data_IF_701026582516
#
_entry.id   IF_701026582516
#
_cell.length_a   1.000
_cell.length_b   1.000
_cell.length_c   1.000
_cell.angle_alpha   90.00
_cell.angle_beta   90.00
_cell.angle_gamma   90.00
#
_symmetry.space_group_name_H-M   'P 1'
#
loop_
_entity.id
_entity.type
_entity.pdbx_description
1 polymer ?
#
# COMPACT_ATOMS: atom_id res chain seq x y z
N UNK A 1 13.30 -64.81 -57.15
CA UNK A 1 14.10 -63.36 -56.93
C UNK A 1 13.15 -62.86 -55.82
N UNK A 2 12.10 -63.57 -54.69
CA UNK A 2 11.49 -62.67 -53.63
C UNK A 2 11.43 -63.28 -52.71
N UNK A 3 12.89 -64.50 -52.56
CA UNK A 3 13.34 -65.00 -51.07
C UNK A 3 14.19 -63.81 -50.49
N UNK A 4 14.90 -63.23 -50.81
CA UNK A 4 16.11 -62.42 -50.55
C UNK A 4 15.86 -61.51 -49.80
N UNK A 5 14.34 -61.13 -49.70
CA UNK A 5 13.74 -59.46 -49.00
C UNK A 5 13.44 -59.88 -48.24
N UNK A 6 12.96 -60.63 -47.27
CA UNK A 6 12.37 -61.14 -46.20
C UNK A 6 13.05 -61.39 -45.35
N UNK A 7 14.98 -62.25 -45.58
CA UNK A 7 15.65 -62.07 -44.52
C UNK A 7 16.11 -60.48 -43.61
N UNK A 8 16.06 -60.11 -44.38
CA UNK A 8 16.79 -57.98 -43.84
C UNK A 8 15.37 -57.46 -42.61
N UNK A 9 14.27 -57.88 -42.59
CA UNK A 9 13.67 -57.55 -41.51
C UNK A 9 13.45 -57.85 -40.24
N UNK A 10 14.55 -58.54 -39.54
CA UNK A 10 14.11 -59.62 -38.78
C UNK A 10 15.45 -59.33 -37.77
N UNK A 11 16.13 -58.10 -37.64
CA UNK A 11 17.45 -57.80 -36.65
C UNK A 11 17.08 -56.54 -35.86
N UNK A 12 15.54 -56.57 -35.82
CA UNK A 12 15.16 -55.22 -34.98
C UNK A 12 15.92 -55.39 -33.28
N UNK A 13 17.22 -54.97 -33.28
CA UNK A 13 17.88 -55.69 -32.05
C UNK A 13 16.96 -54.85 -30.85
N UNK A 14 16.30 -55.79 -29.89
CA UNK A 14 15.15 -55.67 -29.17
C UNK A 14 16.97 -54.78 -28.03
N UNK A 15 16.82 -53.57 -27.95
CA UNK A 15 17.30 -52.82 -26.97
C UNK A 15 16.45 -52.76 -25.45
N UNK A 16 17.30 -53.54 -24.72
CA UNK A 16 17.02 -53.80 -23.55
C UNK A 16 16.50 -51.94 -22.77
N UNK A 17 15.63 -52.13 -22.92
CA UNK A 17 14.95 -50.66 -22.16
C UNK A 17 14.48 -51.25 -20.56
N UNK A 18 16.14 -51.84 -19.85
CA UNK A 18 16.36 -51.37 -18.60
C UNK A 18 17.12 -50.15 -18.27
N UNK A 19 17.04 -49.50 -19.08
CA UNK A 19 17.67 -47.66 -19.00
C UNK A 19 16.38 -47.05 -18.25
N UNK A 20 16.80 -47.16 -17.18
CA UNK A 20 16.27 -45.55 -16.60
C UNK A 20 14.84 -45.01 -16.21
N UNK A 21 13.95 -46.00 -15.53
CA UNK A 21 12.75 -45.48 -14.54
C UNK A 21 13.09 -44.58 -14.26
N UNK A 22 14.85 -45.42 -13.16
CA UNK A 22 14.93 -44.77 -12.24
C UNK A 22 15.67 -42.62 -12.67
N UNK A 23 16.28 -42.89 -13.70
CA UNK A 23 17.07 -41.88 -14.84
C UNK A 23 15.56 -40.89 -15.08
N UNK A 24 14.33 -41.54 -15.24
CA UNK A 24 13.00 -40.91 -15.70
C UNK A 24 12.95 -40.38 -14.42
N UNK A 25 12.75 -41.18 -13.73
CA UNK A 25 12.20 -40.35 -11.99
C UNK A 25 13.16 -39.36 -11.43
N UNK A 26 14.37 -38.97 -11.64
CA UNK A 26 15.40 -38.20 -11.33
C UNK A 26 14.83 -37.07 -12.05
N UNK A 27 14.67 -37.00 -13.15
CA UNK A 27 14.60 -35.68 -14.35
C UNK A 27 12.76 -35.05 -13.63
N UNK A 28 12.05 -35.86 -13.70
CA UNK A 28 10.71 -35.95 -13.18
C UNK A 28 10.73 -35.19 -12.07
N UNK A 29 11.63 -35.43 -11.12
CA UNK A 29 11.83 -34.95 -9.84
C UNK A 29 12.90 -33.80 -9.82
N UNK A 30 13.54 -33.51 -10.25
CA UNK A 30 14.65 -32.21 -11.00
C UNK A 30 13.46 -31.20 -11.97
N UNK A 31 12.78 -31.63 -12.29
CA UNK A 31 11.16 -30.61 -13.01
C UNK A 31 10.32 -30.12 -11.82
N UNK A 32 9.98 -31.07 -10.34
CA UNK A 32 9.34 -30.55 -9.61
C UNK A 32 9.93 -29.43 -8.84
N UNK A 33 11.55 -29.44 -8.33
CA UNK A 33 12.61 -28.97 -7.70
C UNK A 33 12.24 -27.27 -8.27
N UNK A 34 11.78 -26.68 -9.74
CA UNK A 34 12.19 -25.75 -10.63
C UNK A 34 11.22 -24.37 -9.92
N UNK A 35 10.20 -24.84 -9.45
CA UNK A 35 8.76 -24.42 -9.31
C UNK A 35 9.23 -23.13 -8.43
N UNK A 36 9.80 -22.43 -7.66
CA UNK A 36 10.71 -21.50 -7.09
C UNK A 36 10.77 -20.38 -8.12
N UNK A 37 9.33 -19.68 -8.71
CA UNK A 37 9.65 -18.58 -9.48
C UNK A 37 9.78 -17.03 -8.23
N UNK A 38 11.06 -16.92 -8.27
CA UNK A 38 11.43 -15.57 -7.38
C UNK A 38 10.94 -14.57 -7.72
N UNK A 39 9.54 -14.39 -6.79
CA UNK A 39 8.98 -13.08 -6.83
C UNK A 39 9.56 -11.84 -6.71
N UNK A 40 9.59 -11.06 -7.87
CA UNK A 40 10.39 -10.19 -8.50
C UNK A 40 9.95 -8.73 -7.35
N UNK A 41 9.18 -8.89 -6.97
CA UNK A 41 7.89 -7.79 -6.19
C UNK A 41 9.08 -6.89 -5.21
N UNK A 42 10.38 -7.36 -4.97
CA UNK A 42 11.35 -6.59 -3.80
C UNK A 42 11.97 -5.98 -4.67
N UNK A 43 12.24 -5.37 -5.96
CA UNK A 43 12.73 -4.68 -6.80
C UNK A 43 11.82 -3.12 -7.33
N UNK A 44 10.87 -3.33 -6.87
CA UNK A 44 9.52 -2.17 -7.05
C UNK A 44 9.24 -1.57 -5.76
N UNK A 45 9.68 -2.02 -4.30
CA UNK A 45 9.31 -1.38 -3.55
C UNK A 45 7.62 -1.64 -3.08
N UNK A 46 7.47 -2.71 -3.86
CA UNK A 46 5.40 -3.14 -3.63
C UNK A 46 5.19 -3.62 -2.21
N UNK A 47 4.48 -2.95 -1.58
CA UNK A 47 4.05 -3.47 0.28
C UNK A 47 2.36 -3.68 -0.48
N UNK A 48 2.57 -5.22 -0.75
CA UNK A 48 1.17 -5.96 -0.14
C UNK A 48 0.25 -6.21 1.02
N UNK A 49 -0.98 -5.39 1.32
CA UNK A 49 -1.62 -5.21 2.29
C UNK A 49 -2.74 -6.32 1.57
N UNK A 50 -3.16 -7.46 2.76
CA UNK A 50 -4.57 -8.31 2.51
C UNK A 50 -5.81 -7.88 3.52
N UNK A 51 -6.82 -7.53 3.16
CA UNK A 51 -7.53 -6.81 3.88
C UNK A 51 -8.82 -7.49 4.04
N UNK A 52 -9.63 -8.08 4.93
CA UNK A 52 -10.20 -9.42 4.93
C UNK A 52 -11.88 -8.59 3.93
N UNK A 53 -12.13 -7.56 4.00
CA UNK A 53 -13.23 -7.09 3.29
C UNK A 53 -13.51 -5.77 2.73
N UNK A 54 -13.49 -5.21 1.82
CA UNK A 54 -13.15 -4.50 0.56
C UNK A 54 -13.63 -2.87 1.53
N UNK A 55 -12.31 -1.79 1.16
CA UNK A 55 -12.72 -0.84 1.72
C UNK A 55 -13.66 0.43 0.94
N UNK A 56 -14.27 0.76 1.57
CA UNK A 56 -15.58 1.70 1.39
C UNK A 56 -15.32 3.29 0.58
N UNK A 57 -14.31 3.70 1.14
CA UNK A 57 -13.93 5.14 0.76
C UNK A 57 -12.65 5.17 1.47
N UNK A 58 -11.89 5.74 0.65
CA UNK A 58 -10.58 6.45 1.07
C UNK A 58 -10.44 7.87 1.48
N UNK A 59 -11.46 8.74 1.61
CA UNK A 59 -11.90 9.76 1.74
C UNK A 59 -11.82 9.95 3.55
N UNK A 60 -10.91 10.66 4.36
CA UNK A 60 -10.89 10.94 5.93
C UNK A 60 -12.11 10.98 6.22
N UNK A 61 -12.69 12.19 5.88
CA UNK A 61 -13.92 12.62 6.41
C UNK A 61 -15.25 11.72 6.43
N UNK A 62 -14.84 10.45 5.90
CA UNK A 62 -15.91 8.97 6.07
C UNK A 62 -15.02 8.05 6.55
N UNK A 63 -13.99 7.97 7.13
CA UNK A 63 -13.41 7.00 7.78
C UNK A 63 -13.95 6.68 9.19
N UNK A 64 -15.24 5.89 9.41
CA UNK A 64 -15.58 5.69 10.45
C UNK A 64 -15.49 4.25 11.24
N UNK A 65 -14.64 3.20 10.02
CA UNK A 65 -14.27 1.80 10.74
C UNK A 65 -12.75 1.38 10.30
N UNK A 66 -12.63 0.53 11.36
CA UNK A 66 -10.84 0.24 10.82
C UNK A 66 -10.75 -0.10 9.31
N UNK A 67 -11.35 -1.02 9.00
CA UNK A 67 -11.12 -1.05 7.39
C UNK A 67 -11.25 0.11 6.41
N UNK A 68 -11.49 1.19 6.56
CA UNK A 68 -10.78 2.34 6.06
C UNK A 68 -10.34 3.48 6.61
N UNK A 69 -10.11 3.49 7.99
CA UNK A 69 -9.51 4.00 8.64
C UNK A 69 -7.47 3.48 8.54
N UNK A 70 -7.46 2.25 8.57
CA UNK A 70 -6.21 1.81 8.35
C UNK A 70 -5.49 2.54 7.22
N UNK A 71 -6.08 1.89 5.55
CA UNK A 71 -5.68 2.42 4.43
C UNK A 71 -4.92 3.85 4.39
N UNK A 72 -6.23 5.00 5.35
CA UNK A 72 -6.24 5.85 5.02
C UNK A 72 -4.98 6.57 5.70
N UNK A 73 -4.87 6.24 6.96
CA UNK A 73 -3.40 6.14 7.72
C UNK A 73 -2.08 5.55 7.06
N UNK A 74 -1.78 5.31 5.69
CA UNK A 74 -1.07 4.80 5.21
C UNK A 74 -1.08 6.09 4.06
N UNK A 75 -2.21 6.98 3.80
CA UNK A 75 -2.16 7.76 2.76
C UNK A 75 -1.89 9.17 3.22
N UNK A 76 -2.57 9.54 4.38
CA UNK A 76 -2.31 10.64 4.93
C UNK A 76 -2.00 11.05 6.15
N UNK A 77 -1.40 11.92 6.03
CA UNK A 77 -0.20 12.38 7.28
C UNK A 77 -1.51 13.21 8.01
N UNK A 78 -0.93 13.37 9.59
CA UNK A 78 -1.83 14.22 10.43
C UNK A 78 -0.74 15.68 11.03
N UNK A 79 -1.03 16.37 11.43
CA UNK A 79 -0.48 17.46 12.26
C UNK A 79 0.61 16.74 13.43
N UNK A 80 0.31 15.69 14.13
CA UNK A 80 1.04 15.33 15.07
C UNK A 80 0.80 13.47 14.36
N UNK A 81 1.50 12.91 15.18
CA UNK A 81 1.67 11.47 15.00
C UNK A 81 1.52 10.82 16.73
N UNK A 82 1.38 9.24 16.79
CA UNK A 82 1.78 8.66 17.91
C UNK A 82 3.26 7.96 17.59
N UNK A 83 4.42 8.00 18.15
CA UNK A 83 5.62 7.10 18.52
C UNK A 83 5.08 5.75 18.91
N UNK A 84 5.57 4.84 18.84
CA UNK A 84 5.99 3.45 19.59
C UNK A 84 6.02 2.75 20.63
N UNK A 85 5.71 4.26 21.47
CA UNK A 85 5.26 4.39 23.19
C UNK A 85 4.27 4.80 23.47
N UNK A 86 3.80 5.60 22.15
CA UNK A 86 2.19 6.36 22.42
C UNK A 86 2.13 7.64 22.50
N UNK A 87 3.73 8.38 22.56
CA UNK A 87 4.14 9.65 22.75
C UNK A 87 3.70 10.55 21.64
N UNK A 88 2.82 11.92 22.15
CA UNK A 88 2.56 12.73 20.69
C UNK A 88 3.90 13.07 20.15
N UNK A 89 4.14 13.16 18.59
CA UNK A 89 5.14 13.73 17.52
C UNK A 89 4.59 14.29 16.84
N UNK A 90 5.57 15.07 16.63
CA UNK A 90 4.93 16.41 15.23
C UNK A 90 5.31 15.26 13.77
N UNK A 91 4.39 15.04 12.84
CA UNK A 91 4.19 14.67 11.61
C UNK A 91 4.52 15.49 10.70
N UNK A 92 3.15 16.48 9.82
CA UNK A 92 3.01 17.58 9.03
C UNK A 92 3.92 18.72 10.24
N UNK A 93 3.31 19.37 11.38
CA UNK A 93 3.68 20.17 12.54
C UNK A 93 5.06 19.44 12.57
N UNK A 94 6.18 20.92 12.30
CA UNK A 94 7.79 20.65 13.37
C UNK A 94 7.77 21.12 14.58
N UNK A 95 6.79 21.49 14.80
CA UNK A 95 6.45 22.00 16.26
C UNK A 95 4.99 22.31 16.34
N UNK A 96 4.90 22.73 17.57
CA UNK A 96 3.16 23.52 18.31
C UNK A 96 3.65 23.95 19.65
N UNK A 97 2.64 25.20 19.96
CA UNK A 97 2.96 25.72 21.10
C UNK A 97 1.17 25.78 21.36
N UNK A 98 0.81 25.69 23.05
CA UNK A 98 -0.59 25.76 23.71
C UNK A 98 -0.36 27.14 24.43
N UNK A 99 -1.16 27.66 24.18
CA UNK A 99 -1.42 29.44 25.12
C UNK A 99 -1.71 29.03 26.86
N UNK A 100 -1.27 29.88 27.73
CA UNK A 100 -1.60 29.39 29.14
C UNK A 100 -2.94 29.02 29.19
N UNK A 101 -4.37 29.52 28.78
CA UNK A 101 -5.49 29.04 29.19
C UNK A 101 -5.90 27.84 28.48
N UNK A 102 -4.54 26.85 27.50
CA UNK A 102 -5.01 25.68 27.18
C UNK A 102 -6.13 25.82 26.17
N UNK A 103 -6.17 26.76 25.40
CA UNK A 103 -7.62 27.05 24.10
C UNK A 103 -7.09 27.11 22.95
N UNK A 104 -5.46 27.79 23.11
CA UNK A 104 -5.31 28.03 21.09
C UNK A 104 -4.15 27.30 21.36
N UNK A 105 -3.69 26.54 20.52
CA UNK A 105 -2.98 25.27 19.64
C UNK A 105 -2.49 26.14 18.32
N UNK A 106 -1.22 26.45 18.84
CA UNK A 106 -0.43 27.05 17.04
C UNK A 106 0.24 25.57 16.76
N UNK A 107 -0.03 25.59 15.54
CA UNK A 107 1.15 24.27 14.54
C UNK A 107 1.86 25.34 13.66
N UNK A 108 3.33 24.93 13.48
CA UNK A 108 4.47 25.25 12.38
C UNK A 108 3.98 24.24 11.69
N UNK A 109 3.75 24.29 10.74
CA UNK A 109 3.75 23.54 9.25
C UNK A 109 4.89 23.30 9.01
N UNK A 110 5.70 22.11 8.65
CA UNK A 110 7.29 22.26 7.86
C UNK A 110 7.25 22.46 6.26
N UNK A 111 8.26 22.85 6.02
CA UNK A 111 8.62 23.50 4.39
C UNK A 111 8.54 22.29 3.56
N UNK A 112 8.96 21.06 4.19
CA UNK A 112 9.45 20.28 3.00
C UNK A 112 8.67 19.09 2.33
N UNK A 113 7.37 19.28 2.99
CA UNK A 113 6.53 18.03 2.82
C UNK A 113 5.67 18.90 1.78
N UNK A 114 5.30 17.70 0.79
CA UNK A 114 4.51 17.70 -0.33
C UNK A 114 3.49 16.86 -0.42
N UNK A 115 2.82 17.38 -1.23
CA UNK A 115 1.55 16.08 -1.55
C UNK A 115 2.46 15.03 -2.98
N UNK A 116 1.06 13.97 -2.81
CA UNK A 116 1.63 12.79 -3.88
C UNK A 116 1.64 13.43 -5.26
N UNK A 117 2.19 12.78 -6.04
CA UNK A 117 1.78 13.28 -7.73
C UNK A 117 0.89 13.45 -7.89
N UNK A 118 0.21 13.94 -8.61
CA UNK A 118 -0.99 14.31 -9.21
C UNK A 118 -1.18 15.25 -10.56
N UNK A 119 -1.87 14.55 -11.41
CA UNK A 119 -2.18 15.78 -13.12
C UNK A 119 -3.26 16.96 -12.20
N UNK A 120 -3.42 16.36 -11.46
CA UNK A 120 -4.20 18.05 -10.83
C UNK A 120 -3.30 18.91 -10.61
N UNK A 121 -2.19 18.88 -10.01
CA UNK A 121 -1.56 19.99 -9.77
C UNK A 121 -0.76 20.85 -11.08
N UNK A 122 -1.25 19.73 -12.76
CA UNK A 122 -0.54 20.28 -13.64
C UNK A 122 0.61 19.91 -13.61
N UNK A 123 1.61 20.99 -14.50
CA UNK A 123 2.98 20.44 -15.10
C UNK A 123 3.72 19.88 -13.76
N UNK A 124 3.69 20.68 -12.34
CA UNK A 124 4.61 20.58 -10.97
C UNK A 124 3.89 19.03 -10.90
N UNK A 125 2.78 18.31 -11.12
CA UNK A 125 2.77 17.39 -10.43
C UNK A 125 2.19 17.27 -9.15
N UNK A 126 3.24 18.04 -8.20
CA UNK A 126 2.68 17.97 -6.90
C UNK A 126 2.91 19.60 -6.64
N UNK A 127 2.19 20.23 -4.87
CA UNK A 127 2.69 21.00 -4.26
C UNK A 127 3.08 20.95 -2.88
N UNK A 128 3.82 22.03 -2.35
CA UNK A 128 3.84 21.87 -0.89
C UNK A 128 2.42 21.77 -0.18
N UNK A 129 2.37 21.36 1.07
CA UNK A 129 1.75 21.35 1.77
C UNK A 129 1.42 22.40 2.75
N UNK A 130 0.39 23.14 3.12
CA UNK A 130 -0.03 24.82 3.36
C UNK A 130 -0.88 24.81 4.90
N UNK A 131 -0.89 25.22 5.51
CA UNK A 131 -1.95 25.54 7.24
C UNK A 131 -3.45 25.56 6.38
N UNK A 132 -3.18 25.98 5.36
CA UNK A 132 -5.08 26.41 4.97
C UNK A 132 -5.39 24.93 4.12
N UNK A 133 -4.50 23.80 3.64
CA UNK A 133 -4.94 22.65 3.11
C UNK A 133 -5.52 21.80 4.61
N UNK A 134 -4.84 22.30 6.25
CA UNK A 134 -5.68 21.81 7.45
C UNK A 134 -6.49 22.50 7.84
N UNK A 135 -7.03 23.96 7.45
CA UNK A 135 -7.79 24.46 7.99
C UNK A 135 -9.52 23.93 6.75
N UNK A 136 -8.87 23.51 5.30
CA UNK A 136 -10.19 22.92 4.49
C UNK A 136 -10.57 21.88 4.78
N UNK A 137 -9.49 20.83 5.81
CA UNK A 137 -9.59 20.02 5.82
C UNK A 137 -10.46 19.63 7.06
N UNK A 138 -10.32 20.33 7.88
CA UNK A 138 -11.07 20.21 9.53
C UNK A 138 -12.53 21.14 9.37
N UNK A 139 -12.49 21.98 8.31
CA UNK A 139 -13.76 22.88 8.43
C UNK A 139 -14.40 22.01 7.14
N UNK A 140 -14.08 20.98 6.37
CA UNK A 140 -14.93 20.05 5.61
C UNK A 140 -16.02 18.95 6.87
N UNK A 141 -14.60 18.68 7.80
CA UNK A 141 -15.30 17.75 8.23
C UNK A 141 -16.21 18.48 9.97
N UNK A 142 -16.64 19.52 10.08
CA UNK A 142 -17.61 20.03 10.61
C UNK A 142 -18.70 20.79 9.50
N UNK A 143 -18.78 20.83 8.34
CA UNK A 143 -19.46 21.33 7.38
C UNK A 143 -20.80 20.21 7.39
N UNK A 144 -22.17 20.40 7.89
CA UNK A 144 -23.37 19.68 7.84
C UNK A 144 -23.85 19.12 6.78
N UNK A 145 -22.86 19.51 5.26
CA UNK A 145 -23.12 18.94 4.14
C UNK A 145 -22.16 17.93 4.27
N UNK A 146 -21.50 17.78 4.39
CA UNK A 146 -20.62 16.72 3.84
C UNK A 146 -20.95 15.49 4.86
N UNK A 147 -22.06 15.72 6.09
CA UNK A 147 -22.31 14.84 7.46
C UNK A 147 -21.35 13.89 8.36
N UNK A 148 -20.06 14.21 8.28
CA UNK A 148 -18.83 13.24 8.74
C UNK A 148 -19.08 12.66 9.71
N UNK A 149 -19.01 11.26 9.62
CA UNK A 149 -19.29 10.76 11.45
C UNK A 149 -17.80 11.09 12.30
N UNK A 150 -17.01 11.70 11.93
CA UNK A 150 -16.04 12.40 12.83
C UNK A 150 -16.21 13.81 13.21
N UNK A 151 -17.39 14.14 12.82
CA UNK A 151 -17.73 15.44 13.26
C UNK A 151 -17.76 15.67 15.16
N UNK A 152 -18.35 14.69 15.47
CA UNK A 152 -17.66 15.00 16.80
C UNK A 152 -16.70 14.83 17.66
N UNK A 153 -15.46 15.00 17.14
CA UNK A 153 -13.95 15.25 17.13
C UNK A 153 -14.17 16.37 17.76
N UNK A 154 -14.70 17.54 16.89
CA UNK A 154 -14.26 18.76 16.86
C UNK A 154 -15.77 19.56 17.43
N UNK A 155 -16.18 18.97 18.39
CA UNK A 155 -17.63 20.10 19.15
C UNK A 155 -17.25 20.83 20.06
N UNK A 156 -16.07 21.24 20.01
CA UNK A 156 -15.60 21.95 21.40
C UNK A 156 -14.41 22.60 20.29
N UNK A 157 -13.86 22.20 19.99
CA UNK A 157 -13.38 23.49 18.88
C UNK A 157 -13.97 24.90 18.07
N UNK A 158 -14.16 25.67 18.01
CA UNK A 158 -14.48 27.14 18.02
C UNK A 158 -14.33 27.47 16.70
N UNK A 159 -12.81 27.55 16.24
CA UNK A 159 -12.54 27.59 15.12
C UNK A 159 -11.11 27.16 14.86
N UNK A 160 -11.08 27.07 13.10
CA UNK A 160 -10.02 27.21 12.55
C UNK A 160 -9.14 27.55 11.59
N UNK A 161 -7.88 28.56 11.94
CA UNK A 161 -7.20 29.19 11.18
C UNK A 161 -6.13 28.99 10.73
N UNK A 162 -5.31 29.40 8.97
CA UNK A 162 -4.68 29.55 8.89
C UNK A 162 -3.87 30.66 9.10
N UNK A 163 -2.23 31.17 9.76
CA UNK A 163 -2.17 32.18 9.93
C UNK A 163 -0.62 32.48 8.98
#
# INVERSE_FOLDING_TARGET
MLHSILNNFCKYKSISNKTNIGFLIIILFGILLSSCEKDSDIENNIFKYNEYSNISSLDPAFSSTLRNIWPVNQIFNGLVQLDKNLEIKGDIASSWTISEDKKTYTFKIRQDVYFHNSELFGKNLTRKVKAKDFEYSFNRLIDNKIASPGFWVFNNVKDFKAI
#
